data_IF_095816937964
#
_entry.id   IF_095816937964
#
_cell.length_a   1.000
_cell.length_b   1.000
_cell.length_c   1.000
_cell.angle_alpha   90.00
_cell.angle_beta   90.00
_cell.angle_gamma   90.00
#
_symmetry.space_group_name_H-M   'P 1'
#
loop_
_entity.id
_entity.type
_entity.pdbx_description
1 polymer ?
#
# COMPACT_ATOMS: atom_id res chain seq x y z
N UNK A 1 -10.97 4.23 -20.07
CA UNK A 1 -9.66 3.79 -19.78
C UNK A 1 -9.13 5.01 -19.94
N UNK A 2 -8.99 5.69 -20.61
CA UNK A 2 -7.78 6.69 -20.94
C UNK A 2 -8.32 7.74 -19.08
N UNK A 3 -9.47 8.01 -18.76
CA UNK A 3 -10.39 8.80 -17.51
C UNK A 3 -9.34 7.63 -16.47
N UNK A 4 -9.32 6.81 -16.41
CA UNK A 4 -8.44 5.58 -15.27
C UNK A 4 -6.95 6.54 -15.22
N UNK A 5 -6.21 6.46 -16.22
CA UNK A 5 -4.77 6.71 -16.47
C UNK A 5 -4.64 8.25 -15.54
N UNK A 6 -5.70 9.41 -16.18
CA UNK A 6 -5.34 10.13 -15.80
C UNK A 6 -5.34 10.44 -14.02
N UNK A 7 -6.53 10.02 -13.69
CA UNK A 7 -6.96 10.03 -12.29
C UNK A 7 -5.95 9.17 -11.49
N UNK A 8 -4.92 7.73 -12.40
CA UNK A 8 -4.64 7.40 -11.45
C UNK A 8 -2.51 8.23 -11.32
N UNK A 9 -2.29 9.07 -12.61
CA UNK A 9 -1.48 9.86 -12.66
C UNK A 9 -1.53 11.19 -11.74
N UNK A 10 -2.81 11.21 -11.21
CA UNK A 10 -3.02 12.53 -10.68
C UNK A 10 -2.86 12.23 -9.20
N UNK A 11 -3.27 10.84 -8.64
CA UNK A 11 -3.06 10.04 -7.44
C UNK A 11 -1.91 10.00 -7.15
N UNK A 12 -0.64 9.69 -8.37
CA UNK A 12 0.96 9.34 -8.05
C UNK A 12 1.08 10.68 -7.44
N UNK A 13 1.14 11.84 -8.97
CA UNK A 13 1.72 13.43 -8.11
C UNK A 13 1.23 13.42 -7.03
N UNK A 14 -0.13 13.62 -6.21
CA UNK A 14 -0.43 13.75 -4.79
C UNK A 14 0.38 13.11 -4.12
N UNK A 15 0.69 12.11 -4.33
CA UNK A 15 1.41 10.94 -3.37
C UNK A 15 3.12 10.89 -2.96
N UNK A 16 3.52 11.66 -4.37
CA UNK A 16 5.10 12.49 -4.41
C UNK A 16 5.05 13.86 -4.04
N UNK A 17 3.86 14.78 -3.30
CA UNK A 17 3.42 15.82 -3.05
C UNK A 17 3.45 15.85 -1.32
N UNK A 18 2.92 14.47 -1.32
CA UNK A 18 2.86 14.52 0.33
C UNK A 18 3.76 13.51 0.81
N UNK A 19 4.75 12.70 0.17
CA UNK A 19 6.45 12.51 -0.02
C UNK A 19 7.15 13.60 0.28
N UNK A 20 6.92 14.78 -0.27
CA UNK A 20 8.01 15.84 -0.17
C UNK A 20 7.76 16.60 1.05
N UNK A 21 6.32 16.49 1.29
CA UNK A 21 5.97 17.43 2.60
C UNK A 21 6.52 16.50 3.75
N UNK A 22 6.11 15.34 3.90
CA UNK A 22 6.46 14.62 5.09
C UNK A 22 8.11 13.94 5.19
N UNK A 23 8.80 13.89 3.90
CA UNK A 23 10.62 13.61 3.80
C UNK A 23 11.44 14.91 4.54
N UNK A 24 10.52 16.10 4.03
CA UNK A 24 11.52 17.70 4.22
C UNK A 24 11.75 17.81 5.48
N UNK A 25 10.73 17.52 6.40
CA UNK A 25 10.95 18.19 7.71
C UNK A 25 10.93 17.27 8.75
N UNK A 26 11.41 15.64 8.36
CA UNK A 26 11.44 14.92 9.33
C UNK A 26 12.26 14.23 10.22
N UNK A 27 12.58 15.17 11.30
CA UNK A 27 14.29 14.78 12.01
C UNK A 27 14.27 13.91 12.48
N UNK A 28 14.25 12.20 12.14
CA UNK A 28 14.23 11.18 12.61
C UNK A 28 15.25 10.71 11.01
N UNK A 29 15.19 11.25 10.17
CA UNK A 29 15.07 11.46 8.91
C UNK A 29 17.13 11.80 8.70
N UNK A 30 16.53 13.11 9.01
CA UNK A 30 17.75 14.37 9.38
C UNK A 30 18.99 13.50 10.33
N UNK A 31 18.90 13.38 11.22
CA UNK A 31 19.39 12.73 12.45
C UNK A 31 20.61 11.53 11.62
N UNK A 32 19.72 11.59 10.78
CA UNK A 32 20.44 9.84 10.21
C UNK A 32 21.03 9.66 9.01
N UNK A 33 21.20 11.62 8.60
CA UNK A 33 21.99 11.68 7.66
C UNK A 33 21.15 11.11 6.42
N UNK A 34 20.02 10.83 6.21
CA UNK A 34 19.47 10.85 5.18
C UNK A 34 18.76 11.87 4.12
N UNK A 35 19.63 11.86 3.39
CA UNK A 35 18.99 13.43 2.37
C UNK A 35 17.53 12.83 1.88
N UNK A 36 16.86 14.11 1.12
CA UNK A 36 15.47 14.06 0.85
C UNK A 36 15.21 13.19 -0.90
N UNK A 37 16.70 13.57 -1.33
CA UNK A 37 17.35 12.80 -2.27
C UNK A 37 17.38 11.37 -2.71
N UNK A 38 18.31 10.60 -1.60
CA UNK A 38 17.84 9.68 -1.30
C UNK A 38 16.27 8.70 -0.93
N UNK A 39 15.57 9.38 -0.48
CA UNK A 39 14.24 9.24 -0.05
C UNK A 39 13.31 9.06 -1.39
N UNK A 40 13.85 9.92 -2.52
CA UNK A 40 12.92 10.04 -3.91
C UNK A 40 13.33 8.79 -4.57
N UNK A 41 15.23 8.76 -5.03
CA UNK A 41 15.33 7.69 -5.06
C UNK A 41 14.82 6.16 -4.99
N UNK A 42 14.30 5.81 -3.55
CA UNK A 42 14.40 4.88 -3.36
C UNK A 42 12.57 4.51 -3.26
N UNK A 43 11.34 5.58 -3.54
CA UNK A 43 10.68 5.53 -3.83
C UNK A 43 10.53 5.34 -5.34
N UNK A 44 11.12 5.88 -6.57
CA UNK A 44 11.05 5.67 -7.68
C UNK A 44 11.48 3.71 -7.77
N UNK A 45 12.32 3.61 -7.21
CA UNK A 45 12.91 2.11 -7.41
C UNK A 45 11.79 1.43 -7.01
N UNK A 46 11.28 1.62 -5.72
CA UNK A 46 10.14 1.58 -4.81
C UNK A 46 8.81 1.23 -5.87
N UNK A 47 8.54 1.79 -6.81
CA UNK A 47 7.41 2.22 -7.67
C UNK A 47 7.57 1.32 -9.00
N UNK A 48 9.29 1.34 -9.15
CA UNK A 48 8.51 0.40 -10.48
C UNK A 48 8.75 -1.29 -9.65
N UNK A 49 9.38 -1.40 -8.44
CA UNK A 49 9.23 -2.83 -8.28
C UNK A 49 7.56 -3.24 -8.06
N UNK A 50 7.49 -1.95 -7.46
CA UNK A 50 5.45 -2.28 -7.01
C UNK A 50 4.83 -2.56 -7.88
N UNK A 51 5.22 -2.09 -9.50
CA UNK A 51 4.78 -1.91 -11.14
C UNK A 51 4.83 -3.57 -10.95
N UNK A 52 5.99 -4.35 -11.59
CA UNK A 52 6.41 -5.95 -11.49
C UNK A 52 5.77 -6.49 -10.60
N UNK A 53 5.81 -6.58 -9.47
CA UNK A 53 5.47 -7.39 -8.73
C UNK A 53 3.62 -7.68 -8.79
N UNK A 54 2.87 -6.28 -8.72
CA UNK A 54 1.40 -6.32 -8.69
C UNK A 54 1.06 -6.59 -10.28
N UNK A 55 2.00 -6.87 -11.52
CA UNK A 55 1.30 -7.09 -12.61
C UNK A 55 1.82 -8.47 -12.47
N UNK A 56 2.85 -9.46 -11.97
CA UNK A 56 3.09 -10.97 -11.51
C UNK A 56 2.04 -11.60 -10.65
N UNK A 57 1.92 -10.83 -10.02
CA UNK A 57 0.22 -11.42 -9.58
C UNK A 57 -0.77 -11.57 -9.73
N UNK A 58 -0.92 -10.35 -10.51
CA UNK A 58 -2.36 -10.54 -11.29
C UNK A 58 -2.22 -11.08 -12.61
N UNK A 59 -1.22 -11.86 -13.01
CA UNK A 59 -0.98 -12.70 -13.79
C UNK A 59 -1.31 -14.30 -13.45
N UNK A 60 -0.91 -14.36 -11.83
CA UNK A 60 -0.69 -15.59 -11.00
C UNK A 60 -2.56 -15.93 -10.77
N UNK A 61 -3.12 -14.72 -11.01
CA UNK A 61 -4.46 -14.78 -10.08
C UNK A 61 -5.22 -15.32 -11.11
N UNK A 62 -5.16 -14.38 -12.33
CA UNK A 62 -6.27 -14.77 -13.37
C UNK A 62 -5.77 -15.35 -14.63
N UNK A 63 -4.39 -16.19 -14.56
CA UNK A 63 -4.16 -17.04 -15.45
C UNK A 63 -4.15 -16.99 -16.63
N UNK A 64 -3.81 -15.49 -17.49
CA UNK A 64 -3.62 -15.35 -18.96
C UNK A 64 -2.59 -15.41 -19.41
N UNK A 65 -2.70 -16.62 -20.37
CA UNK A 65 -1.19 -16.84 -20.95
C UNK A 65 -0.92 -15.78 -21.80
N UNK A 66 -1.59 -15.22 -22.46
CA UNK A 66 -1.34 -13.58 -23.16
C UNK A 66 -0.39 -12.63 -22.49
N UNK A 67 -0.45 -12.24 -21.22
CA UNK A 67 0.19 -11.39 -20.65
C UNK A 67 1.82 -11.86 -19.94
N UNK A 68 2.45 -13.12 -20.34
CA UNK A 68 3.41 -13.65 -20.66
C UNK A 68 4.34 -12.77 -21.26
N UNK A 69 3.94 -12.65 -22.23
CA UNK A 69 4.88 -12.37 -23.34
C UNK A 69 5.23 -10.44 -23.27
N UNK A 70 6.59 -10.40 -23.00
CA UNK A 70 7.68 -9.37 -22.45
C UNK A 70 6.80 -8.36 -22.54
N UNK A 71 6.08 -7.97 -24.34
CA UNK A 71 5.34 -6.62 -24.59
C UNK A 71 4.26 -6.26 -23.73
N UNK A 72 3.48 -7.96 -23.99
CA UNK A 72 1.82 -7.62 -23.48
C UNK A 72 2.05 -7.57 -22.02
N UNK A 73 3.15 -7.76 -21.04
CA UNK A 73 3.55 -7.58 -19.73
C UNK A 73 3.74 -5.83 -19.69
N UNK A 74 4.30 -5.06 -20.71
CA UNK A 74 4.50 -3.68 -20.12
C UNK A 74 3.11 -2.76 -20.91
N UNK A 75 2.33 -3.37 -21.63
CA UNK A 75 1.37 -2.43 -22.64
C UNK A 75 -0.11 -2.63 -21.80
N UNK A 76 0.15 -1.74 -20.48
CA UNK A 76 -1.13 -1.69 -19.90
C UNK A 76 -1.98 -1.07 -20.35
N UNK A 77 -2.31 -0.43 -22.09
CA UNK A 77 -3.47 0.45 -22.31
C UNK A 77 -4.29 -0.97 -23.01
N UNK A 78 -3.74 -2.05 -23.53
CA UNK A 78 -4.54 -3.18 -24.23
C UNK A 78 -4.30 -3.95 -23.30
N UNK A 79 -4.03 -4.33 -21.74
CA UNK A 79 -3.86 -5.18 -21.47
C UNK A 79 -3.88 -4.59 -19.86
N UNK A 80 -5.20 -4.38 -19.22
CA UNK A 80 -5.18 -3.64 -17.94
C UNK A 80 -5.06 -4.71 -17.08
N UNK A 81 -4.85 -4.87 -16.22
CA UNK A 81 -4.76 -5.54 -14.88
C UNK A 81 -3.41 -5.15 -14.04
N UNK A 82 -3.56 -4.99 -12.46
CA UNK A 82 -2.72 -4.50 -11.55
C UNK A 82 -3.17 -4.72 -10.19
N UNK A 83 -2.57 -5.79 -9.62
CA UNK A 83 -2.74 -6.32 -8.12
C UNK A 83 -2.01 -5.16 -6.76
N UNK A 84 -2.66 -4.60 -6.53
CA UNK A 84 -2.19 -3.52 -5.80
C UNK A 84 -2.04 -3.76 -4.67
N UNK A 85 -2.69 -4.79 -3.76
CA UNK A 85 -1.85 -5.23 -2.62
C UNK A 85 -0.11 -6.15 -2.66
N UNK A 86 -0.17 -6.54 -3.65
CA UNK A 86 0.93 -7.13 -4.07
C UNK A 86 2.11 -6.38 -4.37
N UNK A 87 1.61 -5.09 -5.46
CA UNK A 87 2.23 -4.05 -5.51
C UNK A 87 2.98 -3.48 -4.38
N UNK A 88 2.05 -3.24 -3.47
CA UNK A 88 2.86 -2.72 -2.32
C UNK A 88 3.60 -3.16 -1.55
N UNK A 89 3.62 -4.80 -1.30
CA UNK A 89 4.52 -5.50 -0.93
C UNK A 89 5.73 -5.59 -1.83
N UNK A 90 6.06 -5.52 -3.32
CA UNK A 90 6.65 -5.52 -3.97
C UNK A 90 7.89 -4.38 -3.77
N UNK A 91 7.14 -3.13 -3.40
CA UNK A 91 7.58 -1.86 -3.46
C UNK A 91 8.67 -1.52 -2.12
N UNK A 92 7.40 -2.35 -1.12
CA UNK A 92 8.33 -2.28 0.31
C UNK A 92 9.44 -3.23 0.55
N UNK A 93 9.59 -4.32 0.23
CA UNK A 93 10.97 -5.44 -0.45
C UNK A 93 11.74 -4.76 -0.58
N UNK A 94 11.97 -4.13 -1.66
CA UNK A 94 13.10 -2.70 -2.06
C UNK A 94 14.08 -2.42 -0.73
N UNK A 95 12.85 -1.67 0.30
CA UNK A 95 13.79 -1.20 1.29
C UNK A 95 14.65 -2.23 2.06
N UNK A 96 14.34 -3.38 2.03
CA UNK A 96 15.09 -4.46 2.56
C UNK A 96 16.44 -4.82 2.08
N UNK A 97 16.75 -4.78 0.00
CA UNK A 97 17.81 -4.45 -0.32
C UNK A 97 18.74 -3.93 -0.07
N UNK A 98 18.22 -2.76 0.42
CA UNK A 98 19.23 -1.44 0.26
C UNK A 98 19.81 -1.27 2.11
N UNK A 99 20.85 -1.04 2.08
CA UNK A 99 21.63 -0.84 3.04
C UNK A 99 21.49 0.24 3.70
N UNK A 100 20.46 0.89 4.01
CA UNK A 100 19.95 1.92 5.03
C UNK A 100 19.29 1.33 6.16
N UNK A 101 20.27 0.76 6.90
CA UNK A 101 19.64 -0.15 7.97
C UNK A 101 18.95 0.44 9.16
N UNK A 102 19.52 2.03 9.43
CA UNK A 102 18.92 2.42 10.74
C UNK A 102 17.30 3.48 10.88
N UNK A 103 17.28 3.64 9.38
CA UNK A 103 15.59 4.13 9.12
C UNK A 103 15.10 3.63 8.27
N UNK A 104 14.98 2.27 7.78
CA UNK A 104 14.45 1.52 6.89
C UNK A 104 12.52 1.66 6.98
N UNK A 105 12.96 1.56 8.27
CA UNK A 105 11.18 1.33 9.13
C UNK A 105 10.65 2.42 9.28
N UNK A 106 11.23 3.93 9.33
CA UNK A 106 10.85 5.21 9.43
C UNK A 106 10.21 6.15 7.70
N UNK A 107 11.56 5.37 7.01
CA UNK A 107 10.81 5.32 5.14
C UNK A 107 9.95 4.46 4.60
N UNK A 108 9.74 3.13 5.04
CA UNK A 108 8.33 2.62 4.90
C UNK A 108 7.55 2.99 5.51
N UNK A 109 7.00 4.06 6.25
CA UNK A 109 6.57 4.73 6.93
C UNK A 109 5.80 5.47 6.45
N UNK A 110 6.89 6.28 6.07
CA UNK A 110 6.95 7.57 5.08
C UNK A 110 6.01 7.38 3.58
N UNK A 111 6.75 6.21 3.15
CA UNK A 111 6.18 5.51 1.46
C UNK A 111 5.25 5.33 1.59
N UNK A 112 4.73 4.32 2.91
CA UNK A 112 3.23 3.89 2.56
C UNK A 112 2.28 4.37 3.23
N UNK A 113 2.18 5.64 3.97
CA UNK A 113 1.75 7.09 4.21
C UNK A 113 1.14 7.59 3.14
N UNK A 114 2.33 7.88 2.40
CA UNK A 114 2.10 8.93 1.10
C UNK A 114 1.44 8.32 0.23
N UNK A 115 1.54 7.06 -0.43
CA UNK A 115 0.93 6.21 -1.27
C UNK A 115 -0.05 5.62 -0.52
N UNK A 116 -1.09 6.01 0.53
CA UNK A 116 -2.14 5.17 1.10
C UNK A 116 -3.21 6.40 0.12
N UNK A 117 -2.55 7.64 -0.38
CA UNK A 117 -3.53 8.38 -1.38
C UNK A 117 -3.77 7.57 -2.71
N UNK A 118 -3.04 6.95 -3.21
CA UNK A 118 -2.72 6.26 -4.72
C UNK A 118 -3.77 5.56 -4.30
N UNK A 119 -3.72 4.64 -2.91
CA UNK A 119 -4.95 3.38 -2.40
C UNK A 119 -5.55 3.51 -2.67
N UNK A 120 -6.66 4.83 -1.78
CA UNK A 120 -7.87 5.96 -1.33
C UNK A 120 -8.57 5.51 -3.11
N UNK A 121 -7.47 6.54 -3.64
CA UNK A 121 -7.84 6.91 -5.06
C UNK A 121 -8.21 5.75 -5.87
N UNK A 122 -7.33 4.16 -6.04
CA UNK A 122 -8.14 3.36 -6.06
C UNK A 122 -9.05 2.77 -5.86
N UNK A 123 -9.62 2.97 -4.71
CA UNK A 123 -11.32 2.31 -4.17
C UNK A 123 -11.96 3.28 -4.64
N UNK A 124 -11.67 4.85 -4.91
CA UNK A 124 -13.23 5.34 -5.34
C UNK A 124 -13.33 5.00 -6.77
N UNK A 125 -11.85 4.76 -7.25
CA UNK A 125 -12.15 4.70 -8.97
C UNK A 125 -12.69 3.08 -9.63
N UNK A 126 -12.51 2.35 -8.36
CA UNK A 126 -13.17 1.10 -8.55
C UNK A 126 -14.72 0.89 -8.23
N UNK A 127 -15.35 2.31 -7.87
CA UNK A 127 -16.87 2.06 -7.13
C UNK A 127 -17.67 2.30 -7.78
N UNK A 128 -18.76 1.39 -7.89
CA UNK A 128 -19.94 1.30 -8.59
C UNK A 128 -21.36 1.27 -7.49
N UNK A 129 -21.92 2.59 -8.17
CA UNK A 129 -22.79 3.22 -8.04
C UNK A 129 -24.43 2.01 -7.67
N UNK A 130 -24.02 0.68 -7.97
CA UNK A 130 -25.27 -0.15 -7.80
C UNK A 130 -25.38 -0.65 -6.10
N UNK A 131 -25.78 -1.95 -6.25
CA UNK A 131 -26.07 -2.72 -4.63
C UNK A 131 -24.89 -2.64 -3.78
N UNK A 132 -23.92 -2.58 -4.08
CA UNK A 132 -22.60 -2.73 -3.08
C UNK A 132 -21.98 -0.99 -2.67
N UNK A 133 -23.00 -0.67 -3.24
CA UNK A 133 -22.86 1.19 -2.29
C UNK A 133 -22.87 0.98 -0.93
N UNK A 134 -24.15 0.53 -0.50
CA UNK A 134 -24.22 0.57 1.15
C UNK A 134 -22.49 0.15 1.54
N UNK A 135 -21.83 -0.73 1.35
CA UNK A 135 -21.20 -1.08 1.75
C UNK A 135 -19.53 -0.27 1.58
N UNK A 136 -19.88 -0.03 0.23
CA UNK A 136 -18.28 0.54 -0.47
C UNK A 136 -17.96 2.15 0.31
N UNK A 137 -19.46 2.63 0.72
CA UNK A 137 -19.07 4.16 1.20
C UNK A 137 -18.90 4.10 2.66
N UNK A 138 -19.29 3.11 3.54
CA UNK A 138 -18.91 3.36 4.78
C UNK A 138 -17.23 2.60 4.97
N UNK A 139 -16.55 2.01 4.04
CA UNK A 139 -15.19 1.59 3.65
C UNK A 139 -14.34 2.97 3.37
N UNK A 140 -15.05 3.86 2.27
CA UNK A 140 -14.48 4.92 2.10
C UNK A 140 -13.81 5.51 3.20
N UNK A 141 -15.37 5.96 4.30
CA UNK A 141 -14.96 6.96 5.22
C UNK A 141 -14.16 6.42 6.00
N UNK A 142 -14.36 5.50 6.44
CA UNK A 142 -12.97 4.59 7.26
C UNK A 142 -11.62 4.97 6.56
N UNK A 143 -11.45 4.28 5.90
CA UNK A 143 -9.92 4.78 5.17
C UNK A 143 -9.72 5.86 5.13
N UNK A 144 -10.97 6.92 5.23
CA UNK A 144 -10.09 8.40 4.90
C UNK A 144 -9.71 8.98 5.94
N UNK A 145 -10.67 8.62 7.36
CA UNK A 145 -10.67 8.98 8.38
C UNK A 145 -8.98 8.37 9.21
N UNK A 146 -9.06 6.39 8.41
CA UNK A 146 -8.29 6.39 9.33
C UNK A 146 -6.66 6.98 8.82
N UNK A 147 -6.53 7.49 7.25
CA UNK A 147 -5.28 8.06 6.98
C UNK A 147 -5.15 9.22 8.09
N UNK A 148 -5.88 10.37 8.12
CA UNK A 148 -5.81 11.10 9.18
C UNK A 148 -5.74 11.12 10.37
N UNK A 149 -5.88 9.78 10.91
CA UNK A 149 -5.75 9.46 12.75
C UNK A 149 -3.68 8.91 12.16
N UNK A 150 -3.64 8.37 11.15
CA UNK A 150 -2.08 8.20 10.81
C UNK A 150 -1.22 9.25 10.56
N UNK A 151 -1.72 10.11 9.64
CA UNK A 151 -0.86 11.33 9.42
C UNK A 151 -0.99 12.10 10.78
N UNK A 152 -1.92 12.25 11.68
CA UNK A 152 -1.86 13.09 13.11
C UNK A 152 -0.87 12.25 13.81
N UNK A 153 -0.74 10.51 13.58
CA UNK A 153 0.10 10.04 14.88
C UNK A 153 1.47 9.75 14.28
N UNK A 154 1.85 10.10 13.07
CA UNK A 154 3.35 9.76 12.04
C UNK A 154 3.72 11.46 12.99
N UNK A 155 3.15 12.86 12.60
CA UNK A 155 3.64 14.02 13.13
C UNK A 155 3.90 14.27 14.76
N UNK A 156 2.84 13.42 15.50
CA UNK A 156 2.76 13.43 16.82
C UNK A 156 3.76 12.51 17.02
N UNK A 157 4.78 12.14 16.41
CA UNK A 157 5.58 10.76 16.76
C UNK A 157 4.82 9.64 17.85
N UNK A 158 3.31 9.34 17.76
CA UNK A 158 3.02 8.93 19.15
C UNK A 158 2.95 7.19 18.56
N UNK A 159 3.52 6.64 17.75
CA UNK A 159 3.42 5.34 16.98
C UNK A 159 5.01 5.13 16.88
N UNK A 160 5.73 4.06 17.16
CA UNK A 160 7.13 3.15 16.59
C UNK A 160 7.13 3.37 14.86
N UNK A 161 8.75 3.13 14.84
CA UNK A 161 8.71 3.43 13.22
C UNK A 161 8.41 2.25 12.57
N UNK A 162 8.36 1.89 11.76
CA UNK A 162 7.03 1.08 10.70
C UNK A 162 6.22 0.70 11.25
N UNK A 163 5.60 0.91 12.24
CA UNK A 163 4.11 1.05 13.08
C UNK A 163 2.90 1.21 11.88
N UNK A 164 3.29 2.42 11.46
CA UNK A 164 2.59 3.22 10.79
C UNK A 164 2.38 2.07 9.39
N UNK A 165 3.52 2.18 8.61
CA UNK A 165 3.76 0.65 7.69
C UNK A 165 2.72 -0.61 8.03
N UNK A 166 3.19 -0.98 8.67
CA UNK A 166 2.11 -2.24 8.97
C UNK A 166 0.53 -2.28 9.57
N UNK A 167 0.21 -1.04 9.93
CA UNK A 167 -1.18 -0.40 9.90
C UNK A 167 -1.84 -0.24 8.60
N UNK A 168 -1.23 0.46 8.06
CA UNK A 168 -1.52 0.68 6.29
C UNK A 168 -1.83 -1.25 5.47
N UNK A 169 -0.50 -1.78 5.90
CA UNK A 169 -0.76 -3.28 4.75
C UNK A 169 -2.19 -3.98 5.66
N UNK A 170 -2.38 -4.19 6.86
CA UNK A 170 -3.22 -4.38 7.37
C UNK A 170 -4.66 -3.83 6.70
N UNK A 171 -4.92 -2.40 6.51
CA UNK A 171 -5.99 -1.85 6.23
C UNK A 171 -6.18 -2.20 4.80
N UNK A 172 -5.02 -2.25 3.89
CA UNK A 172 -5.22 -2.91 2.43
C UNK A 172 -5.08 -4.13 2.40
N UNK A 173 -5.14 -4.78 3.48
CA UNK A 173 -5.15 -6.60 3.24
C UNK A 173 -6.74 -6.68 3.47
N UNK A 174 -7.20 -5.82 4.59
CA UNK A 174 -8.76 -5.66 4.85
C UNK A 174 -9.81 -5.67 3.59
N UNK A 175 -9.14 -4.70 3.33
CA UNK A 175 -10.28 -4.04 2.08
C UNK A 175 -9.86 -4.76 0.99
N UNK A 176 -8.98 -5.19 0.46
CA UNK A 176 -8.69 -6.29 -0.48
C UNK A 176 -9.65 -7.68 -0.42
N UNK A 177 -9.29 -8.20 0.96
CA UNK A 177 -10.07 -9.26 1.32
C UNK A 177 -11.83 -9.03 1.01
N UNK A 178 -12.08 -7.82 1.47
CA UNK A 178 -13.73 -7.54 1.61
C UNK A 178 -14.17 -7.26 0.24
N UNK A 179 -13.21 -6.54 -0.67
CA UNK A 179 -13.29 -6.08 -2.24
C UNK A 179 -13.44 -7.29 -3.08
N UNK A 180 -13.01 -8.62 -2.96
CA UNK A 180 -12.91 -10.05 -3.34
C UNK A 180 -13.97 -10.72 -3.01
N UNK A 181 -14.20 -10.44 -1.82
CA UNK A 181 -15.26 -11.56 -1.07
C UNK A 181 -16.50 -11.03 -1.37
N UNK A 182 -16.75 -9.98 -1.77
CA UNK A 182 -18.29 -8.93 -2.20
C UNK A 182 -18.46 -9.17 -3.49
N UNK A 183 -17.45 -8.91 -4.32
CA UNK A 183 -17.49 -9.11 -5.96
C UNK A 183 -18.19 -10.52 -6.51
N UNK A 184 -17.94 -11.44 -5.80
CA UNK A 184 -17.65 -12.78 -6.49
C UNK A 184 -18.96 -13.37 -5.56
N UNK A 185 -20.17 -12.65 -5.06
CA UNK A 185 -21.39 -13.09 -4.06
C UNK A 185 -21.51 -14.97 -3.98
N UNK A 186 -20.54 -14.87 -3.45
CA UNK A 186 -20.13 -16.30 -2.78
C UNK A 186 -19.64 -16.40 -1.34
N UNK A 187 -19.96 -17.11 -0.80
CA UNK A 187 -19.93 -17.50 0.59
C UNK A 187 -18.21 -16.88 1.11
N UNK A 188 -17.78 -15.66 1.80
CA UNK A 188 -16.70 -15.19 1.64
C UNK A 188 -15.79 -15.81 2.69
N UNK A 189 -16.10 -16.92 2.83
CA UNK A 189 -14.60 -17.81 3.48
C UNK A 189 -14.72 -19.12 2.60
N UNK A 190 -15.02 -19.25 1.28
CA UNK A 190 -14.21 -19.86 0.52
C UNK A 190 -13.20 -19.13 -0.38
N UNK A 191 -12.09 -20.12 0.12
CA UNK A 191 -10.99 -19.25 -0.93
C UNK A 191 -10.34 -19.33 -2.59
N UNK A 192 -11.01 -18.65 -2.64
CA UNK A 192 -11.07 -18.71 -4.19
C UNK A 192 -9.74 -18.08 -5.20
N UNK A 193 -9.07 -17.17 -4.87
CA UNK A 193 -8.01 -16.45 -5.02
C UNK A 193 -6.84 -16.18 -4.59
N UNK A 194 -5.73 -16.68 -5.34
CA UNK A 194 -4.16 -16.11 -4.50
C UNK A 194 -4.15 -15.17 -3.84
N UNK A 195 -4.36 -14.21 -4.15
CA UNK A 195 -4.46 -12.29 -3.52
C UNK A 195 -5.68 -12.50 -1.88
N UNK A 196 -6.55 -13.09 -1.95
CA UNK A 196 -7.34 -13.41 -1.01
C UNK A 196 -6.50 -13.86 0.04
N UNK A 197 -6.28 -15.11 -0.34
CA UNK A 197 -5.04 -15.90 1.07
C UNK A 197 -3.72 -15.10 1.20
N UNK A 198 -3.52 -14.46 0.46
CA UNK A 198 -2.05 -13.62 0.71
C UNK A 198 -2.40 -12.35 1.56
N UNK A 199 -3.50 -11.83 0.96
CA UNK A 199 -4.32 -10.48 1.97
C UNK A 199 -4.92 -11.16 3.57
N UNK A 200 -4.94 -12.33 3.95
CA UNK A 200 -5.66 -12.87 4.87
C UNK A 200 -3.97 -13.17 5.93
N UNK A 201 -3.12 -13.67 5.28
CA UNK A 201 -1.59 -13.86 5.22
C UNK A 201 -1.32 -12.48 6.11
N UNK A 202 -1.39 -11.65 5.41
CA UNK A 202 -0.33 -10.30 5.60
C UNK A 202 -1.41 -9.36 6.55
N UNK A 203 -2.88 -9.89 6.42
CA UNK A 203 -3.59 -9.02 7.29
C UNK A 203 -3.27 -9.80 8.92
N UNK A 204 -2.84 -10.58 9.42
CA UNK A 204 -2.10 -11.41 10.17
C UNK A 204 -0.94 -10.95 10.49
N UNK A 205 -0.34 -11.17 9.88
CA UNK A 205 1.17 -11.05 9.70
C UNK A 205 1.28 -9.30 10.45
N UNK A 206 0.84 -8.43 9.88
CA UNK A 206 0.95 -7.34 10.04
C UNK A 206 0.21 -6.95 11.33
N UNK A 207 -1.03 -7.52 12.00
CA UNK A 207 -1.68 -7.06 13.21
C UNK A 207 -0.11 -8.32 14.20
N UNK A 208 0.24 -9.08 14.14
CA UNK A 208 1.07 -9.97 14.94
C UNK A 208 2.01 -8.89 15.30
N UNK A 209 2.80 -8.29 14.02
CA UNK A 209 4.09 -7.58 14.22
C UNK A 209 3.95 -6.22 15.31
N UNK A 210 2.62 -5.69 14.85
CA UNK A 210 1.84 -4.39 15.19
C UNK A 210 2.18 -4.63 16.95
N UNK A 211 1.24 -5.88 17.58
CA UNK A 211 1.27 -5.66 18.85
C UNK A 211 3.23 -5.93 19.23
N UNK A 212 3.71 -6.57 18.98
CA UNK A 212 5.39 -7.09 19.28
C UNK A 212 5.88 -5.81 19.04
N UNK A 213 5.84 -4.99 18.50
CA UNK A 213 6.34 -3.03 17.82
C UNK A 213 5.72 -2.59 18.97
N UNK A 214 4.61 -2.57 18.97
CA UNK A 214 4.13 -1.49 20.65
C UNK A 214 4.59 -2.10 21.91
N UNK A 215 4.45 -3.30 22.12
CA UNK A 215 5.15 -3.71 23.43
C UNK A 215 6.52 -3.46 23.88
N UNK A 216 7.43 -3.28 23.18
CA UNK A 216 8.90 -2.82 23.58
C UNK A 216 9.03 -1.37 23.82
N UNK A 217 8.09 -0.20 23.35
CA UNK A 217 7.76 1.03 24.06
C UNK A 217 7.14 1.08 25.52
N UNK A 218 6.10 0.58 25.54
CA UNK A 218 5.21 0.20 27.13
C UNK A 218 6.29 -0.18 27.99
N UNK A 219 7.47 -0.99 27.63
CA UNK A 219 8.19 -1.43 28.83
C UNK A 219 9.51 -0.43 29.08
N UNK A 220 9.51 1.14 28.16
CA UNK A 220 10.58 1.86 27.97
C UNK A 220 9.84 3.08 29.08
N UNK A 221 8.60 3.11 28.85
CA UNK A 221 7.32 4.33 29.72
C UNK A 221 7.84 3.77 31.45
N UNK A 222 7.71 2.38 31.24
CA UNK A 222 8.00 2.30 33.28
C UNK A 222 9.37 1.92 33.21
#
# INVERSE_FOLDING_TARGET
MIIYLIFLFLAIFISLFVLYVLSKNDFILLRKGITLLNVFNITFISLFFAFISGRVFYILDNFDPRMLDVLNFFHILKYPGFSVLEGFIGGLLVLFFKRYSEARLRVADILTLSFFSTYYFFVISSFDFGKLWIVKMPLLIFLLVMYFLLLNSHKNYKLRDGSIALVIIALISLVGFIDKGIIFNKNILELHSVSQVISIILFIVSFILIIFNQRVIGRRRR
#
